data_IF_357301822838
#
_entry.id   IF_357301822838
#
_cell.length_a   1.000
_cell.length_b   1.000
_cell.length_c   1.000
_cell.angle_alpha   90.00
_cell.angle_beta   90.00
_cell.angle_gamma   90.00
#
_symmetry.space_group_name_H-M   'P 1'
#
loop_
_entity.id
_entity.type
_entity.pdbx_description
1 polymer ?
#
# COMPACT_ATOMS: atom_id res chain seq x y z
N UNK A 1 -4.41 7.81 -11.43
CA UNK A 1 -4.22 6.74 -12.34
C UNK A 1 -3.45 5.47 -11.00
N UNK A 2 -3.89 4.11 -11.62
CA UNK A 2 -3.55 2.45 -10.86
C UNK A 2 -1.50 2.84 -10.75
N UNK A 3 -1.46 2.92 -9.55
CA UNK A 3 0.65 2.80 -9.63
C UNK A 3 0.78 1.46 -9.09
N UNK A 4 -0.12 1.14 -8.11
CA UNK A 4 0.13 -0.02 -7.71
C UNK A 4 -0.93 -1.25 -7.11
N UNK A 5 -1.18 -1.96 -7.43
CA UNK A 5 -2.45 -3.31 -6.68
C UNK A 5 -1.85 -4.44 -6.27
N UNK A 6 -2.43 -4.59 -5.25
CA UNK A 6 -2.07 -6.28 -4.37
C UNK A 6 -2.97 -6.68 -3.74
N UNK A 7 -3.02 -7.86 -3.72
CA UNK A 7 -4.08 -8.89 -2.90
C UNK A 7 -3.59 -8.36 -1.74
N UNK A 8 -4.52 -9.02 -0.35
CA UNK A 8 -4.11 -9.24 0.96
C UNK A 8 -3.58 -10.29 1.17
N UNK A 9 -2.94 -11.03 2.08
CA UNK A 9 -2.57 -12.18 2.37
C UNK A 9 -3.17 -13.57 2.09
N UNK A 10 -4.81 -12.69 2.46
CA UNK A 10 -5.83 -14.13 2.63
C UNK A 10 -6.43 -14.33 1.38
N UNK A 11 -5.88 -13.02 0.21
CA UNK A 11 -6.66 -12.84 -0.80
C UNK A 11 -8.20 -12.63 -0.72
N UNK A 12 -8.80 -12.45 0.08
CA UNK A 12 -10.21 -11.35 0.68
C UNK A 12 -10.52 -10.28 -0.26
N UNK A 13 -9.45 -9.61 -0.08
CA UNK A 13 -9.54 -8.08 -0.59
C UNK A 13 -8.15 -7.70 -1.52
N UNK A 14 -8.21 -6.73 -2.04
CA UNK A 14 -6.91 -6.37 -2.80
C UNK A 14 -7.21 -4.33 -2.82
N UNK A 15 -6.09 -4.35 -2.56
CA UNK A 15 -5.66 -2.43 -2.36
C UNK A 15 -5.01 -2.04 -4.04
N UNK A 16 -5.59 -0.72 -3.93
CA UNK A 16 -4.85 0.11 -5.23
C UNK A 16 -4.54 1.70 -5.08
N UNK A 17 -3.52 1.72 -5.17
CA UNK A 17 -2.70 2.92 -4.85
C UNK A 17 -3.06 3.91 -6.01
N UNK A 18 -3.38 5.26 -5.85
CA UNK A 18 -3.28 6.53 -6.68
C UNK A 18 -2.11 7.68 -6.32
N UNK A 19 -1.18 7.58 -6.52
CA UNK A 19 -0.18 8.48 -6.26
C UNK A 19 -0.52 9.72 -6.23
N UNK A 20 -0.94 10.36 -7.99
CA UNK A 20 -1.99 11.34 -7.80
C UNK A 20 -2.72 12.13 -6.53
N UNK A 21 -3.81 11.01 -6.58
CA UNK A 21 -4.91 10.81 -5.92
C UNK A 21 -4.67 11.43 -4.44
N UNK A 22 -3.43 10.58 -3.77
CA UNK A 22 -2.72 10.44 -2.46
C UNK A 22 -3.67 9.83 -1.89
N UNK A 23 -4.21 8.67 -2.06
CA UNK A 23 -5.00 7.67 -1.61
C UNK A 23 -4.84 6.17 -2.37
N UNK A 24 -5.26 5.44 -0.84
CA UNK A 24 -4.86 3.83 -1.37
C UNK A 24 -6.53 3.33 -1.38
N UNK A 25 -7.11 3.06 -2.20
CA UNK A 25 -8.10 2.35 -1.89
C UNK A 25 -8.32 0.85 -1.80
N UNK A 26 -9.25 0.40 -0.98
CA UNK A 26 -9.71 -1.67 -0.64
C UNK A 26 -10.65 -1.24 -1.32
N UNK A 27 -10.83 -2.74 -1.63
CA UNK A 27 -11.89 -3.55 -2.06
C UNK A 27 -12.17 -5.34 -2.11
N UNK A 28 -12.84 -5.37 -1.69
CA UNK A 28 -13.07 -7.35 -2.12
C UNK A 28 -12.57 -7.70 -2.93
N UNK A 29 -12.31 -8.98 -2.80
CA UNK A 29 -11.97 -9.75 -4.23
C UNK A 29 -13.27 -9.93 -5.46
N UNK A 30 -14.54 -9.57 -4.94
CA UNK A 30 -15.62 -9.39 -5.73
C UNK A 30 -15.77 -7.70 -6.41
N UNK A 31 -15.01 -7.31 -5.89
CA UNK A 31 -15.09 -5.54 -6.46
C UNK A 31 -15.61 -4.20 -5.70
N UNK A 32 -16.18 -5.35 -4.44
CA UNK A 32 -16.96 -4.17 -3.92
C UNK A 32 -15.77 -3.31 -3.12
N UNK A 33 -16.28 -1.96 -2.92
CA UNK A 33 -15.81 -0.88 -2.23
C UNK A 33 -15.90 -1.17 -0.89
N UNK A 34 -14.59 -0.86 -0.41
CA UNK A 34 -14.20 -1.23 1.27
C UNK A 34 -13.82 -0.41 2.36
N UNK A 35 -13.79 1.29 1.36
CA UNK A 35 -12.93 2.43 1.57
C UNK A 35 -11.57 2.16 1.08
N UNK A 36 -11.06 3.88 1.71
CA UNK A 36 -9.83 4.07 1.10
C UNK A 36 -9.32 4.68 2.81
N UNK A 37 -7.81 5.49 2.43
CA UNK A 37 -6.99 5.90 3.39
C UNK A 37 -6.13 6.83 2.83
N UNK A 38 -6.12 8.45 3.33
CA UNK A 38 -4.88 9.05 2.93
C UNK A 38 -3.53 8.70 2.87
N UNK A 39 -3.06 8.74 1.56
CA UNK A 39 -1.31 8.64 1.96
C UNK A 39 -1.00 9.10 0.95
N UNK A 40 -0.51 10.55 0.77
CA UNK A 40 -0.16 11.60 -0.17
C UNK A 40 1.31 10.49 -0.83
N UNK A 41 1.33 10.38 -1.98
CA UNK A 41 2.40 10.34 -3.08
C UNK A 41 2.09 8.55 -2.80
N UNK A 42 1.23 7.73 -2.20
CA UNK A 42 1.18 6.42 -2.84
C UNK A 42 1.85 5.50 -3.55
N UNK A 43 3.00 4.83 -3.91
CA UNK A 43 3.08 3.80 -4.99
C UNK A 43 3.13 2.44 -5.22
N UNK A 44 4.45 1.50 -4.12
CA UNK A 44 3.72 0.69 -4.10
C UNK A 44 2.93 -0.21 -2.80
N UNK A 45 2.23 -1.02 -3.27
CA UNK A 45 1.88 -1.85 -2.53
C UNK A 45 1.99 -3.44 -2.46
N UNK A 46 2.28 -4.20 -1.22
CA UNK A 46 2.03 -5.47 -0.57
C UNK A 46 1.29 -6.05 0.40
N UNK A 47 1.00 -7.81 0.35
CA UNK A 47 0.71 -7.87 1.25
C UNK A 47 1.28 -7.61 2.16
N UNK A 48 0.98 -7.55 3.66
CA UNK A 48 1.60 -7.73 4.96
C UNK A 48 0.74 -8.96 5.86
N UNK A 49 1.06 -9.14 6.56
CA UNK A 49 0.76 -10.22 7.87
C UNK A 49 -0.49 -10.27 7.99
N UNK A 50 -0.80 -9.04 8.15
CA UNK A 50 -2.42 -8.29 8.44
C UNK A 50 -2.36 -6.88 7.53
N UNK A 51 -3.24 -6.92 6.52
CA UNK A 51 -3.65 -5.85 5.73
C UNK A 51 -2.18 -5.49 4.35
N UNK A 52 -1.84 -4.65 4.85
CA UNK A 52 -0.74 -4.09 3.17
C UNK A 52 -0.02 -3.27 4.00
N UNK A 53 1.17 -3.25 2.92
CA UNK A 53 2.38 -2.34 3.32
C UNK A 53 2.16 -1.23 2.26
N UNK A 54 2.54 -0.55 2.45
CA UNK A 54 2.50 0.65 1.61
C UNK A 54 3.64 1.88 1.54
N UNK A 55 4.23 2.07 0.14
CA UNK A 55 5.24 3.35 0.01
C UNK A 55 5.17 4.24 -0.24
N UNK A 56 5.64 5.41 -0.54
CA UNK A 56 5.25 6.60 -1.02
C UNK A 56 6.92 7.39 -1.34
N UNK A 57 6.92 8.11 -2.32
CA UNK A 57 7.91 8.97 -2.83
C UNK A 57 8.67 10.16 -1.91
N UNK A 58 7.94 10.10 -0.20
CA UNK A 58 8.98 10.67 0.11
C UNK A 58 9.64 9.74 1.36
N UNK A 59 9.93 8.28 1.07
CA UNK A 59 10.44 7.23 1.86
C UNK A 59 9.86 6.78 2.83
N UNK A 60 8.61 6.77 2.83
CA UNK A 60 7.75 6.24 4.41
C UNK A 60 7.45 4.98 3.76
N UNK A 61 7.17 4.03 4.47
CA UNK A 61 6.52 2.82 4.12
C UNK A 61 5.78 2.41 5.75
N UNK A 62 4.37 2.38 5.40
CA UNK A 62 3.39 2.49 6.34
C UNK A 62 2.31 1.32 6.02
N UNK A 63 2.32 0.00 7.25
CA UNK A 63 1.35 -0.53 6.97
C UNK A 63 -0.30 -0.06 7.57
N UNK A 64 -1.42 -0.85 6.73
CA UNK A 64 -2.46 -0.59 7.16
C UNK A 64 -3.22 -2.24 7.00
N UNK A 65 -4.35 -2.33 8.01
CA UNK A 65 -4.36 -1.18 9.32
C UNK A 65 -2.96 -1.27 9.94
N UNK A 66 -2.98 -0.40 10.63
CA UNK A 66 -1.40 -0.33 11.77
C UNK A 66 -2.12 1.16 13.07
N UNK A 67 -1.44 1.08 14.03
CA UNK A 67 -1.32 1.53 14.81
C UNK A 67 -0.01 2.46 15.22
N UNK A 68 1.31 2.02 14.01
CA UNK A 68 2.14 2.30 14.15
C UNK A 68 2.51 3.59 13.34
N UNK A 69 3.47 4.43 13.75
CA UNK A 69 3.85 5.11 12.89
C UNK A 69 4.40 4.78 11.79
N UNK A 70 4.65 5.46 10.54
CA UNK A 70 5.45 4.96 9.31
C UNK A 70 6.79 4.97 9.69
N UNK A 71 7.85 3.96 9.51
CA UNK A 71 8.97 3.99 8.89
C UNK A 71 9.12 5.12 8.02
N UNK A 72 10.42 5.57 8.27
CA UNK A 72 11.24 6.61 6.96
C UNK A 72 12.17 6.66 6.57
N UNK A 73 12.85 6.45 5.50
CA UNK A 73 13.92 6.14 5.10
C UNK A 73 14.68 7.01 4.60
N UNK A 74 14.52 8.32 4.81
CA UNK A 74 15.29 9.41 4.48
C UNK A 74 16.14 10.00 3.96
N UNK A 75 17.44 9.38 4.34
CA UNK A 75 18.94 9.18 3.37
C UNK A 75 19.39 8.00 2.22
N UNK A 76 18.24 7.36 1.90
CA UNK A 76 18.50 6.71 0.47
C UNK A 76 16.53 6.82 0.27
N UNK A 77 16.88 6.94 -1.84
CA UNK A 77 16.01 7.37 -2.96
C UNK A 77 15.85 5.90 -3.40
N UNK A 78 14.79 4.89 -3.25
CA UNK A 78 14.55 3.63 -3.88
C UNK A 78 13.32 4.10 -4.80
N UNK A 79 13.09 3.10 -6.04
CA UNK A 79 11.98 2.93 -6.85
C UNK A 79 10.90 2.20 -5.65
N UNK A 80 10.03 3.05 -5.44
CA UNK A 80 8.61 3.35 -4.32
C UNK A 80 7.56 2.21 -4.29
N UNK A 81 8.22 1.29 -5.24
CA UNK A 81 7.54 -0.29 -5.86
C UNK A 81 7.80 -1.20 -4.51
N UNK A 82 6.92 -2.16 -4.58
CA UNK A 82 6.89 -3.04 -3.62
C UNK A 82 6.49 -4.60 -4.02
N UNK A 83 7.48 -5.43 -3.31
CA UNK A 83 6.71 -6.84 -3.69
C UNK A 83 7.14 -7.61 -2.97
N UNK A 84 6.40 -8.15 -2.52
CA UNK A 84 6.02 -9.71 -1.35
C UNK A 84 6.74 -10.82 -1.83
N UNK A 85 8.16 -11.00 -0.83
CA UNK A 85 8.75 -12.24 -1.92
C UNK A 85 8.38 -13.45 -0.32
N UNK A 86 8.31 -14.92 -0.59
CA UNK A 86 8.33 -16.07 0.20
C UNK A 86 9.03 -16.98 0.01
N UNK A 87 9.50 -16.82 0.98
CA UNK A 87 11.08 -18.25 0.98
C UNK A 87 9.70 -19.64 0.58
#
# INVERSE_FOLDING_TARGET
YCGSVAFNAEGSEFAVSSPRGGLVTRWSADGRYLGHHDQPDACGIAAADAGFWISDGTGHLAQTPSHRPPTHFGATHWDNHLLRVTG
#
